data_IF_900080992619
#
_entry.id   IF_900080992619
#
_cell.length_a   1.000
_cell.length_b   1.000
_cell.length_c   1.000
_cell.angle_alpha   90.00
_cell.angle_beta   90.00
_cell.angle_gamma   90.00
#
_symmetry.space_group_name_H-M   'P 1'
#
loop_
_entity.id
_entity.type
_entity.pdbx_description
1 polymer ?
#
# COMPACT_ATOMS: atom_id res chain seq x y z
N UNK A 1 16.35 7.50 -40.81
CA UNK A 1 16.12 7.98 -38.88
C UNK A 1 14.68 7.48 -38.97
N UNK A 2 13.96 6.41 -37.77
CA UNK A 2 13.50 6.15 -37.25
C UNK A 2 12.52 7.25 -36.12
N UNK A 3 11.89 7.93 -36.22
CA UNK A 3 11.39 8.89 -35.10
C UNK A 3 10.59 7.83 -34.15
N UNK A 4 11.48 7.37 -33.16
CA UNK A 4 10.90 6.38 -31.74
C UNK A 4 9.61 7.23 -31.43
N UNK A 5 8.36 6.58 -31.53
CA UNK A 5 6.82 6.93 -31.17
C UNK A 5 7.06 7.09 -29.41
N UNK A 6 7.67 8.28 -28.24
CA UNK A 6 7.20 8.00 -27.22
C UNK A 6 6.30 7.64 -27.20
N UNK A 7 5.52 6.15 -26.35
CA UNK A 7 4.47 5.94 -26.19
C UNK A 7 4.09 6.59 -24.16
N UNK A 8 3.78 7.78 -24.62
CA UNK A 8 3.20 8.51 -23.17
C UNK A 8 2.02 7.23 -22.88
N UNK A 9 2.36 6.63 -21.94
CA UNK A 9 1.66 6.17 -20.72
C UNK A 9 0.64 7.15 -20.21
N UNK A 10 -0.15 7.05 -20.70
CA UNK A 10 -1.48 8.24 -20.46
C UNK A 10 -2.17 6.58 -19.60
N UNK A 11 -1.39 6.50 -18.47
CA UNK A 11 -2.45 6.17 -17.16
C UNK A 11 -3.93 6.55 -16.66
N UNK A 12 -4.71 6.31 -17.80
CA UNK A 12 -6.90 6.36 -17.45
C UNK A 12 -6.11 6.11 -16.10
N UNK A 13 -6.78 7.11 -15.46
CA UNK A 13 -7.47 6.67 -13.99
C UNK A 13 -8.57 5.57 -13.80
N UNK A 14 -8.03 4.43 -13.10
CA UNK A 14 -9.20 3.69 -12.96
C UNK A 14 -10.77 4.13 -12.82
N UNK A 15 -11.31 3.05 -14.00
CA UNK A 15 -13.17 3.91 -14.02
C UNK A 15 -13.39 3.34 -12.89
N UNK A 16 -13.67 4.35 -11.61
CA UNK A 16 -14.48 4.32 -10.86
C UNK A 16 -14.49 4.99 -9.47
N UNK A 17 -15.46 5.31 -8.60
CA UNK A 17 -15.15 6.13 -7.63
C UNK A 17 -14.00 5.90 -6.91
N UNK A 18 -14.00 6.77 -5.85
CA UNK A 18 -12.01 7.08 -5.03
C UNK A 18 -12.83 5.87 -4.02
N UNK A 19 -13.89 5.46 -3.66
CA UNK A 19 -14.42 4.03 -3.25
C UNK A 19 -14.21 2.41 -3.70
N UNK A 20 -14.22 2.70 -4.99
CA UNK A 20 -14.46 1.64 -6.05
C UNK A 20 -12.54 1.52 -6.09
N UNK A 21 -12.08 2.30 -6.44
CA UNK A 21 -10.47 2.33 -6.43
C UNK A 21 -9.78 2.34 -5.16
N UNK A 22 -9.98 2.51 -4.06
CA UNK A 22 -9.44 1.76 -2.56
C UNK A 22 -10.15 0.72 -2.37
N UNK A 23 -11.01 -0.12 -3.14
CA UNK A 23 -11.66 -1.32 -2.89
C UNK A 23 -10.96 -2.09 -4.08
N UNK A 24 -10.77 -1.56 -5.11
CA UNK A 24 -9.73 -2.77 -6.02
C UNK A 24 -8.17 -2.81 -5.93
N UNK A 25 -7.60 -1.55 -5.57
CA UNK A 25 -6.38 -1.55 -4.93
C UNK A 25 -5.93 -2.49 -3.75
N UNK A 26 -7.07 -2.32 -2.43
CA UNK A 26 -6.85 -3.60 -1.42
C UNK A 26 -6.91 -5.33 -2.06
N UNK A 27 -7.99 -5.47 -2.86
CA UNK A 27 -8.25 -6.41 -3.61
C UNK A 27 -6.43 -6.93 -4.92
N UNK A 28 -6.04 -6.05 -4.99
CA UNK A 28 -4.72 -6.11 -5.66
C UNK A 28 -3.48 -6.18 -4.39
N UNK A 29 -3.93 -5.47 -3.73
CA UNK A 29 -2.63 -5.67 -2.35
C UNK A 29 -2.73 -7.45 -1.86
N UNK A 30 -3.95 -7.77 -1.87
CA UNK A 30 -4.20 -8.88 -1.31
C UNK A 30 -3.81 -10.09 -2.07
N UNK A 31 -4.12 -9.93 -3.52
CA UNK A 31 -3.30 -10.91 -4.26
C UNK A 31 -2.22 -10.93 -4.21
N UNK A 32 -1.14 -9.97 -4.15
CA UNK A 32 0.35 -9.74 -4.37
C UNK A 32 0.65 -10.59 -3.00
N UNK A 33 0.13 -10.44 -2.08
CA UNK A 33 0.35 -10.77 -0.68
C UNK A 33 0.12 -12.26 -0.47
N UNK A 34 -0.82 -12.88 -1.45
CA UNK A 34 -1.21 -14.68 -1.08
C UNK A 34 0.17 -15.02 -2.40
N UNK A 35 0.44 -14.58 -3.81
CA UNK A 35 1.22 -15.39 -4.54
C UNK A 35 2.87 -14.86 -3.74
N UNK A 36 3.35 -13.84 -3.28
CA UNK A 36 4.80 -13.49 -2.47
C UNK A 36 4.66 -14.69 -1.59
N UNK A 37 3.70 -14.94 -0.75
CA UNK A 37 3.63 -16.02 0.44
C UNK A 37 3.78 -17.43 -0.63
N UNK A 38 3.06 -17.69 -1.70
CA UNK A 38 3.02 -18.69 -2.13
C UNK A 38 4.12 -19.42 -2.91
N UNK A 39 5.31 -18.17 -3.05
CA UNK A 39 6.69 -18.22 -3.19
C UNK A 39 7.46 -18.28 -2.50
N UNK A 40 7.17 -18.70 -0.99
CA UNK A 40 8.03 -18.93 0.36
C UNK A 40 8.49 -17.54 0.72
N UNK A 41 8.05 -16.60 0.58
CA UNK A 41 8.31 -15.17 1.10
C UNK A 41 8.04 -15.17 2.27
N UNK A 42 8.61 -15.05 3.44
CA UNK A 42 7.85 -14.90 5.55
C UNK A 42 7.08 -13.47 4.86
N UNK A 43 5.87 -14.06 5.52
CA UNK A 43 4.62 -12.96 5.27
C UNK A 43 5.10 -11.87 6.34
N UNK A 44 5.62 -11.77 7.58
CA UNK A 44 6.31 -10.20 8.07
C UNK A 44 7.40 -9.79 6.95
N UNK A 45 8.28 -10.49 6.01
CA UNK A 45 9.15 -10.35 5.21
C UNK A 45 7.69 -9.06 4.30
N UNK A 46 7.09 -9.54 3.54
CA UNK A 46 5.87 -9.25 2.56
C UNK A 46 5.29 -7.79 3.38
N UNK A 47 5.15 -7.61 4.60
CA UNK A 47 4.43 -7.06 5.25
C UNK A 47 5.52 -5.90 5.27
N UNK A 48 6.85 -6.17 6.02
CA UNK A 48 7.95 -4.60 6.24
C UNK A 48 8.37 -3.95 5.09
N UNK A 49 8.38 -4.68 3.94
CA UNK A 49 8.44 -4.25 2.46
C UNK A 49 7.81 -3.68 2.48
N UNK A 50 6.22 -4.02 2.56
CA UNK A 50 4.84 -3.42 1.85
C UNK A 50 5.00 -1.64 2.34
N UNK A 51 4.93 -2.09 4.21
CA UNK A 51 5.34 -0.92 4.86
C UNK A 51 6.65 0.65 4.30
N UNK A 52 7.62 -0.28 3.88
CA UNK A 52 9.27 0.63 3.56
C UNK A 52 8.20 1.31 2.01
N UNK A 53 7.66 0.49 1.06
CA UNK A 53 7.11 0.83 -0.14
C UNK A 53 6.66 2.37 0.25
N UNK A 54 4.89 1.94 0.99
CA UNK A 54 4.43 3.13 1.41
C UNK A 54 4.96 4.50 2.06
N UNK A 55 5.95 4.27 2.80
CA UNK A 55 6.52 5.51 3.10
C UNK A 55 7.57 6.12 1.91
N UNK A 56 8.20 5.03 1.20
CA UNK A 56 8.67 5.92 0.28
C UNK A 56 7.87 6.69 -0.60
N UNK A 57 6.70 6.28 -1.14
CA UNK A 57 5.38 7.10 -2.05
C UNK A 57 5.30 8.16 -1.15
N UNK A 58 4.68 8.30 0.47
CA UNK A 58 4.45 9.45 0.86
C UNK A 58 5.44 9.67 0.93
N UNK A 59 6.62 10.09 1.64
CA UNK A 59 7.99 10.75 1.50
C UNK A 59 7.74 11.65 0.06
N UNK A 60 8.13 10.96 -0.57
CA UNK A 60 8.03 11.44 -2.50
C UNK A 60 6.26 12.26 -2.68
N UNK A 61 5.60 11.88 -2.38
CA UNK A 61 4.52 13.02 -2.16
C UNK A 61 4.10 13.99 -1.54
N UNK A 62 4.35 14.16 -0.30
CA UNK A 62 3.89 14.85 1.13
C UNK A 62 5.41 15.47 1.60
N UNK A 63 6.83 15.00 1.85
CA UNK A 63 7.69 14.90 2.30
C UNK A 63 8.13 14.84 3.73
N UNK A 64 9.28 14.40 3.95
CA UNK A 64 9.31 13.82 5.40
C UNK A 64 8.89 14.23 6.57
N UNK A 65 8.30 15.45 6.86
CA UNK A 65 7.67 16.15 8.17
C UNK A 65 6.30 14.97 8.29
N UNK A 66 5.96 15.70 7.39
CA UNK A 66 4.22 15.19 7.03
C UNK A 66 4.01 13.61 7.20
N UNK A 67 5.10 13.27 6.24
CA UNK A 67 4.72 11.61 6.93
C UNK A 67 5.84 11.03 7.98
N UNK A 68 6.52 11.41 8.86
CA UNK A 68 6.72 11.93 10.10
C UNK A 68 5.78 11.62 11.05
N UNK A 69 4.45 12.82 11.00
CA UNK A 69 3.55 12.61 11.80
C UNK A 69 2.45 11.82 11.57
N UNK A 70 1.92 11.27 10.30
CA UNK A 70 1.41 10.27 10.05
C UNK A 70 1.90 9.03 10.94
N UNK A 71 3.24 8.63 10.55
CA UNK A 71 3.89 7.48 11.51
C UNK A 71 3.66 7.45 12.43
N UNK A 72 3.85 8.43 13.54
CA UNK A 72 3.45 8.77 14.65
C UNK A 72 2.33 8.50 15.13
N UNK A 73 1.34 8.89 14.35
CA UNK A 73 -0.45 8.75 14.42
C UNK A 73 -0.14 6.78 14.36
N UNK A 74 -0.01 6.44 13.56
CA UNK A 74 -0.13 4.92 13.08
C UNK A 74 0.76 3.69 14.22
N UNK A 75 1.69 4.72 14.86
CA UNK A 75 2.47 3.70 15.33
C UNK A 75 1.31 3.73 17.06
N UNK A 76 0.69 5.14 17.20
CA UNK A 76 -0.46 5.23 18.00
C UNK A 76 -1.39 4.15 18.39
N UNK A 77 -2.19 4.05 17.02
CA UNK A 77 -3.33 2.67 16.57
C UNK A 77 -2.66 2.01 16.69
N UNK A 78 -1.46 1.27 16.49
CA UNK A 78 -0.72 -0.39 16.34
C UNK A 78 -0.86 -0.33 18.43
N UNK A 79 -0.19 0.67 18.97
CA UNK A 79 -0.19 0.36 20.25
C UNK A 79 -1.78 0.45 21.23
N UNK A 80 -2.88 0.68 20.39
CA UNK A 80 -4.14 0.72 21.06
C UNK A 80 -4.76 0.21 20.32
N UNK A 81 -4.08 -1.46 19.60
CA UNK A 81 -5.23 -2.25 19.31
C UNK A 81 -6.33 -2.05 18.79
N UNK A 82 -6.02 -1.03 17.23
CA UNK A 82 -6.93 -0.56 16.21
C UNK A 82 -6.67 -1.87 15.43
N UNK A 83 -5.37 -2.43 15.18
CA UNK A 83 -5.60 -3.49 14.13
C UNK A 83 -5.88 -5.04 14.60
N UNK A 84 -6.24 -4.98 16.00
CA UNK A 84 -6.14 -6.20 16.62
C UNK A 84 -7.59 -6.71 16.48
N UNK A 85 -8.07 -7.85 15.41
CA UNK A 85 -9.47 -8.48 15.43
C UNK A 85 -9.62 -8.74 16.70
N UNK A 86 -11.01 -7.82 16.84
CA UNK A 86 -11.61 -8.07 17.83
C UNK A 86 -12.26 -9.97 17.68
N UNK A 87 -11.20 -10.86 18.27
CA UNK A 87 -11.71 -12.00 18.12
C UNK A 87 -13.29 -11.86 19.24
N UNK A 88 -14.07 -11.81 19.00
CA UNK A 88 -15.58 -11.98 20.18
C UNK A 88 -15.34 -13.27 20.44
N UNK A 89 -15.39 -12.67 21.86
CA UNK A 89 -15.28 -13.71 22.84
C UNK A 89 -16.29 -14.50 22.67
N UNK A 90 -16.90 -15.44 22.21
CA UNK A 90 -17.96 -16.62 22.28
C UNK A 90 -17.65 -17.62 22.34
#
# INVERSE_FOLDING_TARGET
METAVVQKHVTALPPGSDEEQRKLCFEMFNEYWADAVGKGIPFDTVGTMSIAAALFALVAKHGPETTAEFVQDLAKSVLQDEFTSQKRAN
#
